data_IF_920574249703
#
_entry.id   IF_920574249703
#
_cell.length_a   1.000
_cell.length_b   1.000
_cell.length_c   1.000
_cell.angle_alpha   90.00
_cell.angle_beta   90.00
_cell.angle_gamma   90.00
#
_symmetry.space_group_name_H-M   'P 1'
#
loop_
_entity.id
_entity.type
_entity.pdbx_description
1 polymer ?
#
# COMPACT_ATOMS: atom_id res chain seq x y z
N UNK A 1 -2.11 9.22 11.43
CA UNK A 1 -3.17 9.97 10.54
C UNK A 1 -2.26 11.56 10.51
N UNK A 2 -2.12 11.64 9.03
CA UNK A 2 -1.38 13.22 8.26
C UNK A 2 -2.37 14.31 9.00
N UNK A 3 -1.53 15.50 9.96
CA UNK A 3 -2.15 16.64 9.64
C UNK A 3 -3.40 17.22 8.09
N UNK A 4 -2.91 16.68 7.24
CA UNK A 4 -4.35 17.32 6.37
C UNK A 4 -4.73 15.90 6.20
N UNK A 5 -5.38 14.70 6.66
CA UNK A 5 -6.29 13.71 6.64
C UNK A 5 -7.06 14.19 7.68
N UNK A 6 -6.44 14.80 9.05
CA UNK A 6 -7.19 15.49 9.76
C UNK A 6 -7.90 16.39 9.26
N UNK A 7 -7.31 17.65 8.84
CA UNK A 7 -8.54 18.63 7.61
C UNK A 7 -8.94 18.27 7.12
N UNK A 8 -9.16 17.29 6.26
CA UNK A 8 -9.98 16.85 5.70
C UNK A 8 -10.82 16.50 5.95
N UNK A 9 -10.83 15.33 6.64
CA UNK A 9 -11.85 14.92 7.71
C UNK A 9 -12.62 15.92 8.29
N UNK A 10 -12.31 17.02 9.04
CA UNK A 10 -12.92 18.73 9.22
C UNK A 10 -13.66 19.05 8.80
N UNK A 11 -13.12 19.20 7.14
CA UNK A 11 -14.23 19.68 6.28
C UNK A 11 -15.20 18.96 5.72
N UNK A 12 -14.97 17.89 5.26
CA UNK A 12 -16.46 17.11 5.67
C UNK A 12 -17.28 16.81 6.68
N UNK A 13 -17.03 17.12 7.97
CA UNK A 13 -18.16 17.26 8.89
C UNK A 13 -18.64 18.42 9.26
N UNK A 14 -17.92 19.71 8.14
CA UNK A 14 -17.96 21.05 8.30
C UNK A 14 -18.95 21.42 7.27
N UNK A 15 -18.57 20.69 6.00
CA UNK A 15 -19.77 20.44 5.08
C UNK A 15 -21.40 19.42 5.35
N UNK A 16 -21.19 18.47 6.23
CA UNK A 16 -22.31 17.86 6.89
C UNK A 16 -23.17 18.44 7.64
N UNK A 17 -22.78 19.73 8.60
CA UNK A 17 -23.14 20.71 9.50
C UNK A 17 -23.64 21.18 8.39
N UNK A 18 -23.18 22.17 7.25
CA UNK A 18 -24.01 23.16 6.40
C UNK A 18 -25.10 22.20 5.27
N UNK A 19 -24.79 21.15 5.56
CA UNK A 19 -25.76 20.59 4.40
C UNK A 19 -27.05 20.45 5.11
N UNK A 20 -27.41 20.46 6.52
CA UNK A 20 -27.88 20.40 7.27
C UNK A 20 -28.72 21.89 7.78
N UNK A 21 -27.93 23.04 7.64
CA UNK A 21 -28.42 24.45 8.01
C UNK A 21 -29.22 25.17 6.65
N UNK A 22 -28.08 24.48 5.33
CA UNK A 22 -28.78 25.21 4.30
C UNK A 22 -29.51 24.23 2.76
N UNK A 23 -30.86 24.71 2.85
CA UNK A 23 -31.79 23.73 2.63
C UNK A 23 -31.50 23.89 0.98
N UNK A 24 -30.68 24.89 0.13
CA UNK A 24 -30.57 24.95 -1.45
C UNK A 24 -29.25 24.04 -1.66
N UNK A 25 -28.53 23.78 -0.99
CA UNK A 25 -26.68 23.47 -0.55
C UNK A 25 -27.32 21.66 -0.59
N UNK A 26 -28.47 21.47 0.41
CA UNK A 26 -28.90 19.91 0.32
C UNK A 26 -29.80 19.59 -0.68
N UNK A 27 -30.59 20.67 -1.71
CA UNK A 27 -30.92 20.20 -2.88
C UNK A 27 -30.42 20.06 -3.90
N UNK A 28 -28.94 20.85 -3.99
CA UNK A 28 -27.98 21.03 -4.99
C UNK A 28 -27.34 19.61 -4.81
N UNK A 29 -26.96 18.94 -3.40
CA UNK A 29 -26.22 17.67 -3.03
C UNK A 29 -27.19 16.52 -3.57
N UNK A 30 -28.55 16.60 -3.30
CA UNK A 30 -29.32 15.35 -3.41
C UNK A 30 -30.09 15.16 -4.71
N UNK A 31 -29.80 16.16 -5.89
CA UNK A 31 -29.80 15.82 -7.43
C UNK A 31 -28.85 15.36 -8.08
N UNK A 32 -27.01 15.64 -7.69
CA UNK A 32 -26.29 15.25 -7.43
C UNK A 32 -26.15 13.49 -7.70
N UNK A 33 -26.46 13.33 -6.05
CA UNK A 33 -26.13 11.98 -5.84
C UNK A 33 -27.45 11.15 -6.20
N UNK A 34 -28.65 11.74 -6.94
CA UNK A 34 -30.10 10.87 -7.31
C UNK A 34 -29.08 10.62 -8.39
N UNK A 35 -28.60 11.64 -9.60
CA UNK A 35 -28.06 11.53 -10.50
C UNK A 35 -26.96 10.33 -10.33
N UNK A 36 -26.33 10.46 -9.98
CA UNK A 36 -25.17 8.86 -9.51
C UNK A 36 -26.07 7.66 -8.76
N UNK A 37 -27.17 7.77 -8.13
CA UNK A 37 -27.56 6.74 -7.89
C UNK A 37 -28.42 5.67 -9.03
N UNK A 38 -29.20 6.84 -9.56
CA UNK A 38 -29.93 6.60 -11.06
C UNK A 38 -29.34 5.81 -11.61
N UNK A 39 -27.84 6.06 -12.38
CA UNK A 39 -26.85 5.43 -13.11
C UNK A 39 -26.07 4.03 -12.97
N UNK A 40 -25.84 3.95 -11.47
CA UNK A 40 -25.52 2.83 -11.49
C UNK A 40 -26.28 1.46 -11.16
N UNK A 41 -27.74 2.13 -11.04
CA UNK A 41 -28.83 1.22 -11.58
C UNK A 41 -29.12 0.78 -12.55
N UNK A 42 -28.93 1.41 -13.79
CA UNK A 42 -29.50 1.46 -15.30
C UNK A 42 -28.21 0.66 -16.30
N UNK A 43 -27.31 1.52 -16.40
CA UNK A 43 -26.47 0.68 -17.25
C UNK A 43 -25.93 -0.55 -17.28
N UNK A 44 -26.01 -1.33 -18.62
CA UNK A 44 -26.16 -2.84 -18.54
C UNK A 44 -24.32 -3.27 -18.70
N UNK A 45 -23.40 -2.17 -19.21
CA UNK A 45 -22.11 -2.90 -19.17
C UNK A 45 -21.06 -2.25 -17.99
N UNK A 46 -20.57 -3.34 -16.92
CA UNK A 46 -19.83 -2.68 -15.92
C UNK A 46 -18.80 -1.66 -16.19
N UNK A 47 -18.11 -1.56 -17.69
CA UNK A 47 -17.45 -0.78 -17.66
C UNK A 47 -17.85 0.53 -17.91
N UNK A 48 -18.71 0.81 -18.59
CA UNK A 48 -19.51 2.19 -18.28
C UNK A 48 -20.23 2.63 -17.12
N UNK A 49 -20.56 1.50 -16.06
CA UNK A 49 -20.31 2.02 -14.64
C UNK A 49 -19.30 2.34 -13.96
N UNK A 50 -18.35 1.63 -14.33
CA UNK A 50 -17.06 2.26 -13.65
C UNK A 50 -16.88 3.83 -14.19
N UNK A 51 -16.69 3.71 -15.12
CA UNK A 51 -16.24 5.00 -15.83
C UNK A 51 -17.51 6.16 -15.21
N UNK A 52 -18.79 5.80 -15.66
CA UNK A 52 -19.40 7.05 -15.25
C UNK A 52 -19.39 7.42 -13.54
N UNK A 53 -19.44 6.32 -12.47
CA UNK A 53 -19.20 6.44 -11.70
C UNK A 53 -17.84 7.27 -10.85
N UNK A 54 -16.83 7.54 -11.98
CA UNK A 54 -15.95 8.63 -11.58
C UNK A 54 -16.08 9.92 -12.36
N UNK A 55 -16.78 9.84 -13.33
CA UNK A 55 -17.34 11.19 -13.69
C UNK A 55 -18.00 11.63 -12.64
N UNK A 56 -18.93 11.15 -11.91
CA UNK A 56 -20.04 11.66 -11.22
C UNK A 56 -19.60 11.71 -9.66
N UNK A 57 -18.21 11.23 -9.39
CA UNK A 57 -17.66 11.35 -7.79
C UNK A 57 -16.75 12.56 -8.64
N UNK A 58 -15.74 13.12 -9.72
CA UNK A 58 -15.68 14.14 -9.56
C UNK A 58 -16.55 15.62 -9.38
N UNK A 59 -17.59 14.84 -10.54
CA UNK A 59 -18.63 16.11 -10.30
C UNK A 59 -19.19 16.52 -9.14
N UNK A 60 -19.41 15.43 -7.48
CA UNK A 60 -19.16 16.14 -6.72
C UNK A 60 -18.11 16.71 -5.67
N UNK A 61 -16.80 16.38 -6.13
CA UNK A 61 -15.65 16.51 -5.51
C UNK A 61 -15.45 18.70 -6.36
N UNK A 62 -15.93 18.68 -7.60
CA UNK A 62 -15.69 20.08 -8.32
C UNK A 62 -16.97 20.83 -7.33
N UNK A 63 -18.21 20.08 -6.88
CA UNK A 63 -19.52 20.88 -5.78
C UNK A 63 -18.82 21.28 -4.99
N UNK A 64 -17.84 20.13 -4.18
CA UNK A 64 -17.21 19.82 -2.51
C UNK A 64 -16.47 21.66 -2.98
N UNK A 65 -15.59 21.58 -3.60
CA UNK A 65 -14.34 22.31 -4.40
C UNK A 65 -15.11 23.73 -4.36
N UNK A 66 -15.61 24.50 -5.36
CA UNK A 66 -16.56 25.22 -5.66
C UNK A 66 -17.33 26.12 -3.98
N UNK A 67 -17.44 25.27 -3.43
CA UNK A 67 -18.16 25.27 -2.16
C UNK A 67 -16.87 26.12 -0.96
N UNK A 68 -15.76 25.91 -1.81
CA UNK A 68 -14.97 26.03 -0.42
C UNK A 68 -14.25 25.19 0.72
N UNK A 69 -14.74 23.70 0.51
CA UNK A 69 -14.58 22.84 1.06
C UNK A 69 -13.39 22.30 0.39
N UNK A 70 -12.20 22.02 1.38
CA UNK A 70 -11.13 21.48 1.62
C UNK A 70 -10.91 19.99 1.66
N UNK A 71 -12.12 18.78 0.96
CA UNK A 71 -12.34 17.05 1.48
C UNK A 71 -12.69 16.75 0.01
N UNK A 72 -12.95 15.17 -0.08
CA UNK A 72 -13.19 14.86 -1.37
C UNK A 72 -14.75 14.06 -1.20
N UNK A 73 -15.23 13.82 -2.31
CA UNK A 73 -16.38 13.53 -2.24
C UNK A 73 -17.02 12.13 -1.78
N UNK A 74 -15.57 11.05 -1.81
CA UNK A 74 -15.47 9.70 -1.14
C UNK A 74 -15.42 9.97 0.32
N UNK A 75 -14.93 10.85 1.02
CA UNK A 75 -14.69 11.19 2.76
C UNK A 75 -16.00 11.76 2.70
N UNK A 76 -16.92 12.60 2.49
CA UNK A 76 -18.43 13.16 2.53
C UNK A 76 -19.36 12.02 2.41
N UNK A 77 -18.92 11.19 1.42
CA UNK A 77 -20.08 9.81 1.08
C UNK A 77 -20.09 8.72 1.94
N UNK A 78 -18.86 8.53 2.20
CA UNK A 78 -18.30 7.72 3.79
C UNK A 78 -18.96 7.96 5.13
N UNK A 79 -18.69 9.10 5.56
CA UNK A 79 -19.53 9.53 6.54
C UNK A 79 -21.19 9.40 6.18
N UNK A 80 -21.86 10.02 5.48
CA UNK A 80 -22.98 10.03 4.52
C UNK A 80 -23.54 8.21 4.76
N UNK A 81 -22.74 7.35 4.50
CA UNK A 81 -23.15 5.98 4.55
C UNK A 81 -23.60 5.66 3.41
N UNK A 82 -23.90 6.34 2.19
CA UNK A 82 -24.89 6.39 1.40
C UNK A 82 -25.09 4.85 0.50
N UNK A 83 -25.68 4.48 0.36
CA UNK A 83 -26.15 2.92 0.03
C UNK A 83 -25.39 2.47 -1.08
N UNK A 84 -25.24 3.30 -2.31
CA UNK A 84 -24.76 2.80 -3.89
C UNK A 84 -22.92 3.09 -3.10
N UNK A 85 -22.62 3.84 -2.41
CA UNK A 85 -21.05 3.89 -2.31
C UNK A 85 -20.94 2.88 -1.60
N UNK A 86 -21.93 2.37 -0.81
CA UNK A 86 -21.36 1.13 0.41
C UNK A 86 -20.98 0.16 -0.57
N UNK A 87 -22.14 -0.01 -1.80
CA UNK A 87 -22.09 -1.55 -2.72
C UNK A 87 -21.14 -0.79 -3.82
N UNK A 88 -20.42 -0.18 -4.40
CA UNK A 88 -19.58 0.30 -4.84
C UNK A 88 -18.02 -0.10 -3.90
N UNK A 89 -17.64 0.16 -2.96
CA UNK A 89 -17.12 0.16 -1.69
C UNK A 89 -16.75 -1.61 -1.51
N UNK A 90 -18.12 -2.48 -1.79
CA UNK A 90 -18.28 -3.91 -1.52
C UNK A 90 -17.24 -4.61 -3.00
N UNK A 91 -18.10 -3.99 -4.19
CA UNK A 91 -17.57 -4.87 -5.31
C UNK A 91 -16.22 -4.21 -5.82
N UNK A 92 -15.85 -3.42 -5.13
CA UNK A 92 -14.05 -2.62 -5.66
C UNK A 92 -13.24 -3.47 -4.04
N UNK A 93 -14.03 -4.35 -2.83
CA UNK A 93 -13.25 -4.46 -2.06
C UNK A 93 -12.05 -6.11 -2.22
N UNK A 94 -11.47 -5.89 -1.96
CA UNK A 94 -10.37 -6.95 -1.82
C UNK A 94 -11.23 -8.27 -1.92
N UNK A 95 -11.12 -9.57 -2.40
CA UNK A 95 -11.63 -10.97 -2.57
C UNK A 95 -10.72 -11.80 -2.90
N UNK A 96 -11.16 -13.25 -2.66
CA UNK A 96 -9.80 -14.51 -2.50
C UNK A 96 -9.12 -14.30 -4.22
N UNK A 97 -10.22 -14.39 -4.49
CA UNK A 97 -9.33 -14.60 -6.20
C UNK A 97 -8.45 -13.28 -6.47
N UNK A 98 -8.72 -11.80 -6.25
CA UNK A 98 -7.78 -11.22 -6.44
C UNK A 98 -6.20 -10.94 -5.27
N UNK A 99 -6.58 -11.77 -4.10
CA UNK A 99 -5.83 -11.41 -3.74
C UNK A 99 -4.73 -13.02 -3.71
N UNK A 100 -5.53 -13.60 -4.21
CA UNK A 100 -4.25 -14.89 -4.88
C UNK A 100 -3.60 -14.28 -6.27
N UNK A 101 -4.47 -13.45 -6.82
CA UNK A 101 -4.04 -12.89 -8.17
C UNK A 101 -2.30 -11.99 -7.40
N UNK A 102 -2.76 -11.29 -6.76
CA UNK A 102 -1.46 -10.14 -6.04
C UNK A 102 -0.07 -11.72 -5.79
N UNK A 103 -0.84 -12.58 -4.43
CA UNK A 103 0.46 -13.71 -4.43
C UNK A 103 1.18 -14.01 -5.76
N UNK A 104 0.27 -14.80 -6.73
CA UNK A 104 0.64 -15.53 -7.68
C UNK A 104 1.52 -14.39 -8.50
N UNK A 105 1.51 -13.12 -8.50
CA UNK A 105 2.28 -12.08 -9.35
C UNK A 105 3.38 -11.56 -8.64
N UNK A 106 3.27 -12.12 -7.28
CA UNK A 106 4.61 -12.22 -6.70
C UNK A 106 5.73 -13.24 -6.24
N UNK A 107 5.20 -14.58 -6.83
CA UNK A 107 5.40 -16.17 -6.70
C UNK A 107 5.60 -16.45 -8.27
N UNK A 108 5.01 -16.11 -8.95
CA UNK A 108 4.84 -16.72 -10.34
C UNK A 108 5.66 -15.65 -11.67
N UNK A 109 6.98 -15.68 -12.07
CA UNK A 109 7.32 -14.25 -12.83
C UNK A 109 6.24 -13.76 -14.52
N UNK A 110 5.87 -15.46 -14.54
CA UNK A 110 4.97 -15.00 -16.33
C UNK A 110 3.92 -14.71 -15.66
N UNK A 111 2.80 -14.83 -14.78
CA UNK A 111 1.83 -14.26 -14.44
C UNK A 111 2.05 -12.07 -14.54
N UNK A 112 3.05 -12.09 -13.37
CA UNK A 112 3.52 -10.74 -13.32
C UNK A 112 3.70 -9.63 -14.70
N UNK A 113 4.26 -10.56 -15.42
CA UNK A 113 5.39 -10.04 -16.66
C UNK A 113 3.86 -10.01 -17.98
N UNK A 114 2.76 -11.38 -17.73
CA UNK A 114 1.80 -11.03 -18.58
C UNK A 114 0.71 -9.91 -17.73
N UNK A 115 0.73 -9.33 -16.94
CA UNK A 115 -0.20 -8.41 -16.25
C UNK A 115 0.72 -7.14 -16.95
N UNK A 116 2.10 -7.02 -16.52
CA UNK A 116 2.51 -5.88 -17.07
C UNK A 116 2.13 -5.48 -18.21
N UNK A 117 2.28 -6.48 -19.44
CA UNK A 117 1.96 -6.19 -20.52
C UNK A 117 0.50 -5.94 -20.83
N UNK A 118 -0.44 -6.67 -20.42
CA UNK A 118 -1.67 -5.83 -20.43
C UNK A 118 -1.79 -4.48 -19.65
N UNK A 119 -1.49 -4.12 -19.00
CA UNK A 119 -1.12 -2.58 -18.23
C UNK A 119 -0.45 -1.70 -19.23
N UNK A 120 0.85 -1.87 -19.44
CA UNK A 120 1.27 -1.38 -20.66
C UNK A 120 0.39 -1.33 -22.01
N UNK A 121 -0.19 -2.19 -22.56
CA UNK A 121 -1.10 -2.19 -23.52
C UNK A 121 -2.34 -0.67 -23.04
N UNK A 122 -2.80 -0.76 -21.91
CA UNK A 122 -3.93 0.21 -21.59
C UNK A 122 -3.42 1.49 -21.20
N UNK A 123 -2.36 1.74 -21.15
CA UNK A 123 -1.02 3.32 -21.20
C UNK A 123 -1.23 3.00 -22.54
N UNK A 124 -1.29 2.46 -24.01
CA UNK A 124 -0.88 2.39 -24.64
C UNK A 124 -2.39 3.06 -25.25
N UNK A 125 -3.25 2.78 -24.80
CA UNK A 125 -4.70 2.97 -25.67
C UNK A 125 -5.56 1.77 -25.63
N UNK A 126 -5.42 0.69 -24.88
CA UNK A 126 -6.09 0.02 -25.02
C UNK A 126 -7.47 -0.40 -23.92
N UNK A 127 -8.78 -0.51 -23.97
CA UNK A 127 -9.71 -0.16 -22.94
C UNK A 127 -9.05 -1.16 -21.71
N UNK A 128 -9.48 -0.39 -20.39
CA UNK A 128 -9.23 -1.00 -19.14
C UNK A 128 -9.83 -2.53 -18.72
N UNK A 129 -11.00 -2.62 -19.73
CA UNK A 129 -11.36 -3.99 -19.53
C UNK A 129 -10.75 -5.07 -19.83
N UNK A 130 -9.70 -4.65 -20.92
CA UNK A 130 -8.24 -5.88 -21.32
C UNK A 130 -7.91 -6.36 -20.23
N UNK A 131 -7.96 -5.44 -19.08
CA UNK A 131 -7.43 -6.03 -17.54
C UNK A 131 -8.16 -7.04 -16.82
N UNK A 132 -9.71 -6.82 -16.82
CA UNK A 132 -10.47 -7.74 -16.58
C UNK A 132 -10.64 -9.11 -17.24
N UNK A 133 -10.23 -9.09 -18.86
CA UNK A 133 -10.52 -9.79 -19.76
C UNK A 133 -9.05 -10.93 -18.95
N UNK A 134 -7.47 -10.43 -18.63
CA UNK A 134 -6.26 -10.96 -18.36
C UNK A 134 -6.89 -11.28 -17.48
N UNK A 135 -7.22 -11.20 -15.99
CA UNK A 135 -7.83 -11.75 -14.97
C UNK A 135 -8.48 -13.01 -15.41
N UNK A 136 -9.60 -12.71 -16.32
CA UNK A 136 -10.43 -14.18 -16.45
C UNK A 136 -9.62 -14.96 -17.26
N UNK A 137 -9.03 -15.00 -18.64
CA UNK A 137 -8.08 -15.80 -18.71
C UNK A 137 -6.76 -16.39 -18.28
N UNK A 138 -6.69 -15.88 -17.22
CA UNK A 138 -5.80 -16.28 -15.91
C UNK A 138 -6.43 -17.13 -15.19
N UNK A 139 -7.92 -17.42 -15.34
CA UNK A 139 -8.73 -18.14 -13.92
C UNK A 139 -9.04 -17.31 -13.10
N UNK A 140 -8.74 -16.03 -12.86
CA UNK A 140 -9.36 -15.27 -11.74
C UNK A 140 -10.64 -14.71 -12.13
N UNK A 141 -11.68 -14.35 -11.07
CA UNK A 141 -13.14 -14.05 -11.11
C UNK A 141 -12.93 -12.78 -10.25
N UNK A 142 -12.07 -11.89 -10.50
CA UNK A 142 -11.84 -10.30 -10.20
C UNK A 142 -11.62 -9.28 -11.16
N UNK A 143 -11.82 -7.93 -10.57
CA UNK A 143 -11.73 -7.08 -11.24
C UNK A 143 -9.96 -6.51 -10.85
N UNK A 144 -9.44 -5.43 -12.03
CA UNK A 144 -8.34 -4.90 -11.58
C UNK A 144 -8.54 -4.13 -10.60
N UNK A 145 -9.91 -3.21 -10.06
CA UNK A 145 -9.93 -2.58 -9.00
C UNK A 145 -10.10 -3.44 -7.72
N UNK A 146 -10.43 -4.43 -7.73
CA UNK A 146 -10.07 -5.24 -6.55
C UNK A 146 -8.61 -5.98 -6.15
N UNK A 147 -7.90 -6.16 -7.30
CA UNK A 147 -6.57 -6.15 -7.29
C UNK A 147 -6.22 -5.20 -6.47
N UNK A 148 -6.08 -4.17 -7.08
CA UNK A 148 -5.52 -2.84 -6.13
C UNK A 148 -6.31 -3.01 -4.96
N UNK A 149 -7.20 -2.90 -4.74
CA UNK A 149 -7.41 -3.20 -3.34
C UNK A 149 -6.73 -4.57 -2.17
N UNK A 150 -6.64 -5.49 -2.82
CA UNK A 150 -6.13 -6.35 -2.41
C UNK A 150 -4.57 -5.99 -2.32
N UNK A 151 -4.00 -5.94 -3.30
CA UNK A 151 -2.43 -5.13 -2.80
C UNK A 151 -2.15 -4.38 -2.13
N UNK A 152 -3.43 -3.27 -1.93
CA UNK A 152 -3.08 -2.04 -0.77
C UNK A 152 -2.83 -2.96 0.28
N UNK A 153 -4.23 -3.74 0.47
CA UNK A 153 -4.44 -4.64 1.93
C UNK A 153 -3.30 -5.88 2.69
N UNK A 154 -2.75 -6.06 1.55
CA UNK A 154 -1.73 -6.96 1.29
C UNK A 154 -0.49 -6.17 1.97
N UNK A 155 -0.18 -5.37 1.62
CA UNK A 155 0.73 -4.06 1.74
C UNK A 155 0.64 -3.48 2.85
N UNK A 156 0.06 -3.45 3.83
CA UNK A 156 -0.82 -3.16 4.98
C UNK A 156 -0.66 -4.03 6.18
N UNK A 157 0.03 -5.02 6.09
CA UNK A 157 0.16 -6.05 6.45
C UNK A 157 1.23 -6.54 6.61
N UNK A 158 2.04 -6.72 5.54
CA UNK A 158 3.37 -7.80 5.18
C UNK A 158 4.22 -6.71 5.24
N UNK A 159 5.28 -6.57 6.03
CA UNK A 159 6.20 -5.39 6.12
C UNK A 159 7.06 -6.05 4.86
N UNK A 160 7.36 -6.94 4.45
CA UNK A 160 8.45 -7.31 2.89
C UNK A 160 7.93 -6.46 2.03
N UNK A 161 6.74 -5.43 2.01
CA UNK A 161 6.60 -4.94 0.46
C UNK A 161 6.86 -3.44 0.73
N UNK A 162 7.40 -3.59 1.96
CA UNK A 162 8.12 -2.02 2.41
C UNK A 162 9.74 -2.47 2.54
N UNK A 163 10.65 -3.69 1.83
CA UNK A 163 11.79 -3.99 1.88
C UNK A 163 12.48 -3.22 0.94
N UNK A 164 13.67 -2.81 1.81
CA UNK A 164 14.38 -1.45 1.22
C UNK A 164 15.43 -1.25 2.37
N UNK A 165 16.58 -0.18 1.42
CA UNK A 165 17.32 0.54 2.80
C UNK A 165 16.91 1.94 2.59
N UNK A 166 16.42 2.77 3.64
CA UNK A 166 15.83 3.62 3.67
C UNK A 166 17.03 4.61 4.27
N UNK A 167 17.82 5.43 3.66
CA UNK A 167 19.04 6.30 3.67
C UNK A 167 18.51 7.67 4.34
N UNK A 168 17.56 7.65 2.70
CA UNK A 168 17.87 9.63 3.01
C UNK A 168 16.63 9.98 4.26
N UNK A 169 16.91 10.23 5.19
CA UNK A 169 16.36 10.55 6.37
C UNK A 169 16.56 11.94 7.06
N UNK A 170 15.11 12.32 6.64
CA UNK A 170 15.06 14.16 7.51
C UNK A 170 14.59 14.26 8.60
N UNK A 171 15.06 14.82 9.61
CA UNK A 171 15.05 14.97 11.16
C UNK A 171 14.38 15.63 11.68
N UNK A 172 13.51 16.58 12.28
CA UNK A 172 13.12 17.48 13.47
C UNK A 172 13.51 17.50 15.07
N UNK A 173 14.51 18.51 15.03
CA UNK A 173 14.86 19.28 14.45
C UNK A 173 16.35 18.93 13.39
N UNK A 174 16.00 19.92 12.00
CA UNK A 174 16.78 19.93 11.13
C UNK A 174 18.42 19.93 10.84
N UNK A 175 18.52 20.12 12.13
CA UNK A 175 20.31 20.11 12.91
C UNK A 175 20.58 18.73 13.80
N UNK A 176 19.27 17.91 13.58
CA UNK A 176 19.42 16.70 14.50
C UNK A 176 20.66 15.38 13.21
N UNK A 177 21.35 14.93 14.32
CA UNK A 177 22.39 14.04 14.28
C UNK A 177 21.94 13.24 13.03
N UNK A 178 22.79 13.61 11.51
CA UNK A 178 22.56 12.88 10.40
C UNK A 178 23.06 11.37 10.88
N UNK A 179 22.20 10.23 10.39
CA UNK A 179 22.55 9.19 10.23
C UNK A 179 21.10 7.65 10.99
N UNK A 180 19.88 8.04 10.93
CA UNK A 180 19.50 6.93 10.90
C UNK A 180 19.45 6.04 10.02
N UNK A 181 19.30 5.09 9.79
CA UNK A 181 19.51 4.11 8.79
C UNK A 181 18.44 2.95 8.94
N UNK A 182 17.36 2.90 8.36
CA UNK A 182 16.33 1.55 8.15
C UNK A 182 16.70 0.78 6.97
N UNK A 183 16.88 -0.22 7.42
CA UNK A 183 17.13 -1.49 6.35
C UNK A 183 15.69 -2.67 6.72
N UNK A 184 14.82 -3.11 6.15
CA UNK A 184 13.64 -3.70 5.77
C UNK A 184 13.83 -4.69 5.04
N UNK A 185 14.28 -5.83 5.65
CA UNK A 185 14.75 -6.92 5.04
C UNK A 185 13.25 -7.74 4.12
N UNK A 186 12.51 -8.00 5.50
CA UNK A 186 11.08 -9.05 5.14
C UNK A 186 10.47 -9.08 5.87
N UNK A 187 9.29 -9.64 6.50
CA UNK A 187 8.49 -9.55 7.00
C UNK A 187 8.66 -9.49 8.72
N UNK A 188 8.40 -8.59 9.45
CA UNK A 188 8.92 -8.56 10.85
C UNK A 188 10.95 -8.70 10.98
N UNK A 189 11.73 -8.52 9.57
CA UNK A 189 12.99 -8.66 9.74
C UNK A 189 13.32 -7.01 9.07
N UNK A 190 13.31 -6.18 10.18
CA UNK A 190 13.97 -4.65 10.08
C UNK A 190 15.30 -4.43 10.79
N UNK A 191 16.33 -3.67 10.98
CA UNK A 191 17.56 -3.26 11.54
C UNK A 191 17.12 -1.43 10.96
N UNK A 192 17.22 -0.85 12.58
CA UNK A 192 17.32 0.31 13.03
C UNK A 192 18.63 0.78 13.33
N UNK A 193 19.62 1.60 12.67
CA UNK A 193 21.26 1.66 12.31
C UNK A 193 21.73 0.40 12.57
N UNK A 194 21.88 -0.22 13.91
CA UNK A 194 22.49 -1.19 14.22
C UNK A 194 21.73 -2.34 15.11
N UNK A 195 20.95 -1.71 15.87
CA UNK A 195 19.31 -2.47 16.23
C UNK A 195 18.88 -3.36 15.45
N UNK A 196 18.53 -4.48 15.68
CA UNK A 196 18.13 -5.86 15.21
C UNK A 196 16.51 -6.22 16.10
N UNK A 197 15.71 -5.26 16.06
CA UNK A 197 14.16 -5.85 16.57
C UNK A 197 13.67 -6.81 16.25
N UNK A 198 13.54 -7.89 17.45
CA UNK A 198 13.41 -9.22 17.18
C UNK A 198 11.87 -9.59 17.62
N UNK A 199 10.80 -10.07 16.96
CA UNK A 199 9.48 -10.19 17.08
C UNK A 199 9.02 -10.57 18.56
N UNK A 200 9.84 -11.49 18.88
CA UNK A 200 9.46 -12.05 20.37
C UNK A 200 9.85 -11.46 21.32
N UNK A 201 10.90 -10.38 20.97
CA UNK A 201 11.89 -9.74 22.44
C UNK A 201 11.27 -8.20 22.37
N UNK A 202 11.13 -8.09 21.56
CA UNK A 202 10.69 -6.42 20.82
C UNK A 202 9.00 -6.28 20.70
N UNK A 203 8.69 -7.32 20.72
CA UNK A 203 6.59 -7.12 20.33
C UNK A 203 7.08 -6.46 18.64
N UNK A 204 7.91 -6.79 17.77
CA UNK A 204 7.57 -6.34 16.15
C UNK A 204 5.86 -6.57 16.09
N UNK A 205 5.11 -5.62 15.62
CA UNK A 205 3.98 -5.45 15.36
C UNK A 205 3.82 -4.52 13.99
N UNK A 206 3.65 -5.42 12.78
CA UNK A 206 2.95 -4.21 11.24
C UNK A 206 1.73 -4.56 11.30
N UNK A 207 1.12 -3.47 10.83
CA UNK A 207 -0.56 -3.53 10.86
C UNK A 207 -1.19 -2.42 10.55
N UNK A 208 -2.07 -2.30 9.29
CA UNK A 208 -2.27 -1.12 8.85
C UNK A 208 -0.96 -0.22 8.56
N UNK A 209 -0.05 -0.35 7.61
CA UNK A 209 0.73 0.57 7.71
C UNK A 209 2.29 0.55 8.77
N UNK A 210 1.57 -0.21 10.09
CA UNK A 210 2.48 1.03 11.08
C UNK A 210 3.23 -0.32 11.25
N UNK A 211 4.22 0.20 11.58
CA UNK A 211 5.39 -1.00 12.06
C UNK A 211 5.84 -0.37 13.72
N UNK A 212 5.67 -1.26 14.70
CA UNK A 212 5.31 -0.52 16.21
C UNK A 212 6.99 -1.32 16.38
N UNK A 213 7.70 -1.34 17.42
CA UNK A 213 8.15 -2.13 18.34
C UNK A 213 8.66 -1.02 19.19
N UNK A 214 9.07 -2.13 20.51
CA UNK A 214 9.23 -1.68 22.05
C UNK A 214 11.07 -1.78 22.08
N UNK A 215 11.74 -1.20 23.27
CA UNK A 215 12.54 -1.78 23.13
C UNK A 215 12.93 -2.48 24.28
N UNK A 216 13.82 -3.75 24.29
CA UNK A 216 14.25 -4.41 25.19
C UNK A 216 15.40 -4.27 26.01
N UNK A 217 15.36 -5.10 27.63
CA UNK A 217 16.76 -4.99 28.28
C UNK A 217 17.65 -5.82 27.73
N UNK A 218 17.47 -6.20 26.56
CA UNK A 218 18.52 -7.36 25.87
C UNK A 218 18.37 -7.12 24.31
N UNK A 219 20.00 -6.47 24.22
CA UNK A 219 20.03 -6.36 22.73
C UNK A 219 19.55 -5.41 21.75
N UNK A 220 18.18 -4.65 21.89
CA UNK A 220 17.38 -3.61 21.33
C UNK A 220 16.88 -2.54 22.06
N UNK A 221 17.75 -1.62 22.00
CA UNK A 221 17.66 -0.26 23.20
C UNK A 221 16.87 0.98 21.69
N UNK A 222 16.22 0.49 20.91
CA UNK A 222 15.09 1.77 20.57
C UNK A 222 14.01 0.98 20.40
N UNK A 223 12.61 1.56 20.68
CA UNK A 223 11.96 2.01 20.36
C UNK A 223 11.42 2.74 19.39
N UNK A 224 9.85 2.01 18.81
CA UNK A 224 9.46 3.18 17.41
C UNK A 224 8.16 2.52 17.21
N UNK A 225 7.42 3.72 16.48
CA UNK A 225 6.54 3.59 15.49
C UNK A 225 6.81 4.61 14.10
N UNK A 226 6.83 3.55 13.05
CA UNK A 226 6.98 4.35 12.14
C UNK A 226 5.75 3.78 11.29
N UNK A 227 5.37 4.95 9.90
CA UNK A 227 4.06 4.40 9.43
C UNK A 227 4.66 4.56 7.66
N UNK A 228 4.56 3.22 6.96
CA UNK A 228 5.17 3.43 5.97
C UNK A 228 4.06 4.02 4.68
N UNK A 229 4.51 4.34 3.60
CA UNK A 229 3.60 5.27 2.72
C UNK A 229 4.66 5.25 1.51
N UNK A 230 3.70 5.09 0.39
CA UNK A 230 4.47 5.58 -0.97
C UNK A 230 3.78 6.76 -1.84
N UNK A 231 4.91 7.72 -2.14
CA UNK A 231 4.43 8.93 -3.00
C UNK A 231 4.41 8.79 -3.88
N UNK A 232 3.36 8.58 -4.72
CA UNK A 232 3.38 8.31 -6.05
C UNK A 232 3.21 9.29 -6.98
N UNK A 233 3.48 10.63 -6.67
CA UNK A 233 3.19 11.53 -7.46
C UNK A 233 4.70 12.72 -6.83
N UNK A 234 5.52 13.50 -7.82
CA UNK A 234 6.15 14.62 -7.47
C UNK A 234 5.51 15.84 -7.15
N UNK A 235 5.72 16.35 -6.17
CA UNK A 235 5.29 17.85 -5.86
C UNK A 235 6.30 18.80 -6.00
N UNK A 236 5.96 20.07 -6.08
CA UNK A 236 7.12 20.62 -6.99
C UNK A 236 7.93 21.22 -5.24
N UNK A 237 7.60 20.85 -4.28
CA UNK A 237 8.03 20.90 -2.90
C UNK A 237 9.71 19.96 -2.81
N UNK A 238 9.00 18.76 -3.33
CA UNK A 238 9.43 17.53 -3.42
C UNK A 238 9.18 16.70 -4.49
N UNK A 239 10.40 16.25 -5.11
CA UNK A 239 10.47 15.83 -6.31
C UNK A 239 10.59 13.97 -6.10
N UNK A 240 10.47 13.62 -4.88
CA UNK A 240 10.65 11.90 -4.49
C UNK A 240 9.46 11.29 -4.98
N UNK A 241 9.87 10.31 -5.54
CA UNK A 241 8.64 9.23 -5.27
C UNK A 241 9.40 7.82 -5.41
N UNK A 242 8.13 6.90 -4.56
CA UNK A 242 8.84 5.51 -4.03
C UNK A 242 8.38 4.99 -2.87
N UNK A 243 8.61 4.31 -2.09
CA UNK A 243 8.33 4.02 -0.49
C UNK A 243 8.77 5.13 0.72
N UNK A 244 8.24 5.33 1.37
CA UNK A 244 9.02 6.16 2.07
C UNK A 244 8.45 5.81 3.46
N UNK A 245 8.78 6.19 4.54
CA UNK A 245 8.24 5.86 6.26
C UNK A 245 7.94 7.58 6.43
N UNK A 246 7.23 7.95 7.68
CA UNK A 246 7.30 8.89 8.97
C UNK A 246 6.85 8.53 9.73
N UNK A 247 7.48 8.62 11.00
CA UNK A 247 7.30 8.36 12.82
C UNK A 247 8.39 8.79 13.65
N UNK A 248 8.35 8.44 14.86
CA UNK A 248 8.86 8.31 16.08
C UNK A 248 10.17 6.94 16.30
N UNK A 249 10.86 7.33 16.54
CA UNK A 249 12.17 6.30 16.90
C UNK A 249 12.88 6.89 18.35
N UNK A 250 12.34 6.28 19.79
CA UNK A 250 13.31 6.88 20.66
C UNK A 250 14.60 5.77 20.79
N UNK A 251 15.39 6.46 21.33
CA UNK A 251 16.77 5.94 21.68
C UNK A 251 17.30 6.13 23.24
N UNK A 252 17.93 5.54 23.72
CA UNK A 252 18.25 5.34 25.12
C UNK A 252 19.21 6.87 24.71
N UNK A 253 19.40 7.40 26.68
CA UNK A 253 20.45 8.03 27.01
C UNK A 253 21.70 8.10 27.04
N UNK A 254 22.09 6.76 26.67
CA UNK A 254 23.49 6.72 26.49
C UNK A 254 23.82 5.61 25.37
N UNK A 255 22.93 5.79 24.20
CA UNK A 255 23.32 5.61 22.90
C UNK A 255 24.80 6.01 22.27
N UNK A 256 25.77 4.83 21.96
CA UNK A 256 26.65 5.11 21.25
C UNK A 256 26.46 4.78 20.13
N UNK A 257 25.75 5.11 19.39
CA UNK A 257 25.70 4.63 17.64
C UNK A 257 24.28 5.58 17.07
N UNK A 258 23.83 6.71 18.17
CA UNK A 258 22.63 7.71 17.05
C UNK A 258 22.60 8.77 18.53
N UNK A 259 21.88 9.80 17.94
CA UNK A 259 21.13 10.85 19.34
C UNK A 259 20.19 9.92 19.90
N UNK A 260 20.22 10.77 21.36
CA UNK A 260 19.38 10.04 22.46
C UNK A 260 18.03 10.57 22.81
N UNK A 261 16.91 10.05 23.24
CA UNK A 261 15.66 10.45 23.18
C UNK A 261 14.91 10.34 21.43
N UNK A 262 13.55 10.77 21.62
CA UNK A 262 12.93 10.73 20.70
C UNK A 262 13.48 11.23 19.36
N UNK A 263 13.34 10.92 18.15
CA UNK A 263 13.18 11.80 17.39
C UNK A 263 12.39 11.01 15.98
N UNK A 264 11.30 12.27 15.14
CA UNK A 264 10.92 12.63 14.49
C UNK A 264 11.81 11.88 13.40
N UNK A 265 10.78 11.33 11.96
CA UNK A 265 11.71 10.54 10.94
C UNK A 265 11.03 10.50 9.93
N UNK A 266 12.10 10.98 8.55
CA UNK A 266 11.15 10.98 7.17
C UNK A 266 12.23 10.06 6.42
N UNK A 267 12.07 8.88 6.55
CA UNK A 267 12.85 7.88 5.69
C UNK A 267 12.20 7.80 4.55
N UNK A 268 13.31 7.69 3.30
CA UNK A 268 13.32 7.58 1.93
C UNK A 268 14.43 6.18 1.35
N UNK A 269 13.70 5.53 0.62
CA UNK A 269 14.59 4.56 -0.13
C UNK A 269 15.66 5.55 -1.52
N UNK A 270 16.69 5.33 -0.34
CA UNK A 270 18.02 6.10 -0.72
C UNK A 270 19.60 5.75 -0.44
N UNK A 271 20.48 6.15 -1.23
CA UNK A 271 22.14 5.78 -0.43
C UNK A 271 22.19 6.15 0.90
N UNK A 272 22.81 4.74 1.37
CA UNK A 272 23.27 4.96 2.94
C UNK A 272 23.93 6.53 3.05
N UNK A 273 23.76 6.73 4.29
CA UNK A 273 24.28 8.24 4.80
C UNK A 273 25.96 7.92 5.01
N UNK A 274 26.51 9.30 4.15
CA UNK A 274 28.00 8.92 4.44
C UNK A 274 28.92 8.87 5.95
N UNK A 275 27.84 9.34 6.64
CA UNK A 275 28.13 9.50 8.35
C UNK A 275 28.15 7.87 9.01
N UNK A 276 27.41 7.32 7.88
CA UNK A 276 27.32 5.63 8.73
C UNK A 276 28.69 4.83 7.84
N UNK A 277 29.78 4.52 8.83
CA UNK A 277 30.39 3.47 8.03
C UNK A 277 30.09 2.35 7.27
N UNK A 278 30.71 1.96 6.34
CA UNK A 278 30.66 1.01 5.52
C UNK A 278 30.75 -0.06 5.96
N UNK A 279 31.36 -0.78 7.06
CA UNK A 279 31.55 -1.65 8.21
C UNK A 279 30.43 -2.30 9.13
N UNK A 280 29.14 -1.37 9.12
CA UNK A 280 28.10 -0.84 10.01
C UNK A 280 26.81 -0.84 9.09
N UNK A 281 27.45 -0.99 7.87
CA UNK A 281 25.94 -1.15 6.89
C UNK A 281 26.10 -3.03 7.48
N UNK A 282 24.48 -3.33 7.75
CA UNK A 282 24.12 -4.53 7.07
C UNK A 282 24.97 -5.32 6.23
N UNK A 283 25.28 -6.39 5.34
CA UNK A 283 25.43 -6.92 4.27
C UNK A 283 23.50 -6.86 3.73
N UNK A 284 23.43 -6.29 2.62
CA UNK A 284 22.15 -6.20 2.10
C UNK A 284 22.48 -7.29 1.02
N UNK A 285 21.28 -8.48 1.34
CA UNK A 285 20.93 -9.35 0.33
C UNK A 285 21.26 -9.01 -1.02
N UNK A 286 21.65 -9.60 -1.77
CA UNK A 286 21.34 -9.15 -3.18
C UNK A 286 19.66 -9.02 -4.00
N UNK A 287 19.12 -10.35 -3.50
CA UNK A 287 17.71 -10.10 -3.55
C UNK A 287 17.09 -9.07 -3.28
N UNK A 288 17.38 -8.49 -2.35
CA UNK A 288 17.06 -7.40 -1.31
C UNK A 288 16.60 -6.10 -2.55
N UNK A 289 17.58 -5.78 -3.84
CA UNK A 289 17.77 -4.51 -5.13
C UNK A 289 16.54 -5.38 -5.97
N UNK A 290 16.77 -6.68 -5.68
CA UNK A 290 15.53 -7.88 -7.32
C UNK A 290 14.41 -7.45 -6.81
N UNK A 291 14.07 -7.40 -5.42
CA UNK A 291 12.60 -7.32 -4.41
C UNK A 291 12.08 -6.28 -4.81
N UNK A 292 12.81 -4.62 -4.20
CA UNK A 292 13.00 -3.60 -4.33
C UNK A 292 12.62 -2.88 -5.30
N UNK A 293 13.05 -3.50 -6.28
CA UNK A 293 12.91 -3.47 -8.19
C UNK A 293 11.36 -3.66 -8.23
N UNK A 294 11.57 -5.24 -8.15
CA UNK A 294 10.03 -5.83 -8.56
C UNK A 294 8.87 -5.15 -7.69
N UNK A 295 8.75 -5.11 -6.86
CA UNK A 295 7.55 -4.28 -6.19
C UNK A 295 7.29 -2.83 -6.14
N UNK A 296 8.61 -2.44 -6.64
CA UNK A 296 8.45 -0.79 -7.28
C UNK A 296 7.65 -0.67 -8.24
N UNK A 297 8.25 -1.78 -9.58
CA UNK A 297 7.40 -2.10 -10.74
C UNK A 297 5.85 -1.91 -10.14
N UNK A 298 5.92 -3.09 -9.38
CA UNK A 298 4.64 -3.43 -9.25
C UNK A 298 3.32 -2.46 -8.25
N UNK A 299 3.96 -1.51 -7.73
CA UNK A 299 3.65 -0.33 -6.81
C UNK A 299 3.53 0.97 -8.84
N UNK A 300 4.32 1.02 -9.50
CA UNK A 300 3.66 1.84 -10.35
C UNK A 300 2.97 1.55 -11.57
N UNK A 301 2.65 0.49 -11.76
CA UNK A 301 1.79 -0.56 -12.12
C UNK A 301 0.06 -0.16 -11.63
N UNK A 302 -0.04 -0.53 -10.00
CA UNK A 302 -0.79 0.19 -9.54
C UNK A 302 -1.28 1.36 -9.24
N UNK A 303 -0.36 2.37 -9.36
CA UNK A 303 -0.77 3.83 -9.45
C UNK A 303 -1.44 3.87 -10.70
N UNK A 304 -0.46 3.04 -11.75
CA UNK A 304 -1.30 4.33 -13.20
C UNK A 304 -2.85 3.11 -12.95
N UNK A 305 -3.39 2.05 -12.51
CA UNK A 305 -4.75 1.54 -12.48
C UNK A 305 -5.37 2.69 -11.51
N UNK A 306 -4.63 3.21 -10.35
CA UNK A 306 -5.39 4.39 -9.81
C UNK A 306 -5.84 5.73 -10.75
N UNK A 307 -4.61 6.11 -11.34
CA UNK A 307 -5.08 7.38 -12.46
C UNK A 307 -5.83 6.99 -13.51
N UNK A 308 -6.24 5.67 -14.39
CA UNK A 308 -6.89 5.03 -15.22
C UNK A 308 -8.19 5.28 -14.36
N UNK A 309 -8.56 4.75 -13.62
CA UNK A 309 -10.21 5.10 -12.92
C UNK A 309 -10.15 6.17 -12.63
N UNK A 310 -9.52 7.32 -12.08
CA UNK A 310 -9.79 8.73 -12.07
C UNK A 310 -10.00 9.32 -13.25
N UNK A 311 -9.26 9.08 -14.32
CA UNK A 311 -9.97 9.55 -15.73
C UNK A 311 -10.96 9.45 -16.75
N UNK A 312 -12.09 10.39 -16.54
CA UNK A 312 -13.49 9.96 -17.25
C UNK A 312 -12.70 10.06 -19.09
N UNK A 313 -13.55 9.09 -19.48
CA UNK A 313 -13.65 8.55 -20.94
C UNK A 313 -13.35 8.84 -22.51
N UNK A 314 -12.90 10.35 -22.14
CA UNK A 314 -12.97 11.54 -23.26
C UNK A 314 -11.82 11.13 -24.25
N UNK A 315 -10.81 10.21 -23.86
CA UNK A 315 -9.84 9.60 -24.75
C UNK A 315 -9.43 8.29 -25.07
N UNK A 316 -8.76 8.16 -26.37
CA UNK A 316 -8.64 6.85 -26.88
C UNK A 316 -7.63 6.37 -26.88
N UNK A 317 -6.87 6.88 -24.76
CA UNK A 317 -6.67 6.22 -24.59
C UNK A 317 -5.93 7.46 -23.21
N UNK A 318 -5.31 7.18 -21.84
CA UNK A 318 -4.95 7.64 -21.04
C UNK A 318 -4.25 8.72 -21.06
N UNK A 319 -3.07 8.47 -21.99
CA UNK A 319 -2.06 9.60 -22.46
C UNK A 319 -2.65 10.46 -23.10
N UNK A 320 -3.64 10.29 -24.10
CA UNK A 320 -4.47 11.02 -25.22
C UNK A 320 -5.25 11.83 -24.03
N UNK A 321 -5.89 11.39 -23.13
CA UNK A 321 -6.81 11.72 -21.89
C UNK A 321 -6.10 12.70 -21.73
N UNK A 322 -4.75 12.56 -20.98
CA UNK A 322 -3.85 13.36 -19.82
C UNK A 322 -3.24 14.92 -21.09
N UNK A 323 -3.18 14.13 -22.61
CA UNK A 323 -2.83 15.49 -23.42
C UNK A 323 -3.98 16.57 -23.84
N UNK A 324 -5.05 16.05 -23.67
CA UNK A 324 -6.04 16.79 -23.95
C UNK A 324 -6.45 18.02 -22.59
N UNK A 325 -6.13 17.29 -21.23
CA UNK A 325 -5.98 18.24 -20.13
C UNK A 325 -5.52 19.55 -20.06
N UNK A 326 -4.23 19.35 -20.62
CA UNK A 326 -3.65 20.52 -21.22
C UNK A 326 -2.52 20.94 -19.58
N UNK A 327 -1.09 20.81 -19.67
CA UNK A 327 -0.60 20.90 -18.11
C UNK A 327 0.69 20.03 -17.96
N UNK A 328 1.30 20.42 -17.05
CA UNK A 328 1.96 19.44 -16.31
C UNK A 328 2.09 17.96 -16.25
N UNK A 329 0.57 17.71 -15.99
CA UNK A 329 -0.09 16.47 -15.95
C UNK A 329 0.67 15.25 -17.19
N UNK A 330 0.54 15.88 -17.88
CA UNK A 330 0.59 15.08 -19.60
C UNK A 330 2.84 14.37 -19.73
N UNK A 331 3.21 15.45 -19.14
CA UNK A 331 4.79 15.52 -19.27
C UNK A 331 5.04 14.02 -18.02
N UNK A 332 4.52 14.76 -16.73
CA UNK A 332 4.39 13.73 -15.60
C UNK A 332 4.03 12.26 -16.39
N UNK A 333 3.00 11.83 -17.31
CA UNK A 333 2.17 10.82 -17.14
C UNK A 333 3.21 10.19 -18.05
N UNK A 334 3.76 10.81 -19.26
CA UNK A 334 4.83 10.13 -20.60
C UNK A 334 6.03 9.77 -19.50
N UNK A 335 6.57 10.58 -18.98
CA UNK A 335 7.89 9.68 -18.06
C UNK A 335 7.36 8.83 -17.61
N UNK A 336 6.02 8.88 -16.64
CA UNK A 336 5.62 7.14 -15.88
C UNK A 336 5.46 6.02 -16.94
N UNK A 337 5.13 6.26 -18.36
CA UNK A 337 4.57 5.33 -19.24
C UNK A 337 6.06 4.61 -19.70
N UNK A 338 7.16 5.29 -19.63
CA UNK A 338 8.40 5.32 -20.55
C UNK A 338 8.92 4.24 -19.16
N UNK A 339 8.67 5.11 -17.64
CA UNK A 339 9.12 3.99 -16.33
C UNK A 339 8.56 2.68 -16.17
N UNK A 340 6.98 2.53 -16.50
CA UNK A 340 6.69 1.08 -17.01
C UNK A 340 7.16 0.40 -18.05
N UNK A 341 7.42 1.04 -19.02
CA UNK A 341 8.16 0.17 -20.05
C UNK A 341 9.39 -0.21 -20.32
N UNK A 342 10.53 1.16 -19.20
CA UNK A 342 11.42 0.71 -18.78
C UNK A 342 11.68 -0.77 -17.66
N UNK A 343 10.54 -0.91 -16.89
CA UNK A 343 10.01 -1.63 -15.56
C UNK A 343 9.71 -3.29 -16.23
N UNK A 344 9.02 -3.15 -17.13
CA UNK A 344 8.68 -4.23 -17.71
C UNK A 344 9.61 -4.79 -18.46
N UNK A 345 10.96 -4.00 -19.26
CA UNK A 345 11.79 -4.58 -19.69
C UNK A 345 12.55 -4.69 -19.30
N UNK A 346 12.63 -4.23 -18.04
CA UNK A 346 14.28 -5.04 -16.73
C UNK A 346 13.62 -6.49 -15.51
N UNK A 347 12.19 -6.42 -15.94
CA UNK A 347 11.64 -7.44 -15.50
C UNK A 347 11.74 -8.48 -16.44
N UNK A 348 12.00 -8.32 -17.65
CA UNK A 348 12.01 -9.38 -18.61
C UNK A 348 13.28 -10.10 -18.28
N UNK A 349 14.76 -9.35 -18.01
CA UNK A 349 15.56 -10.12 -17.25
C UNK A 349 16.03 -10.56 -15.80
N UNK A 350 14.82 -11.00 -15.34
CA UNK A 350 14.48 -10.99 -13.77
C UNK A 350 14.21 -12.48 -14.25
N UNK A 351 15.20 -13.64 -13.82
CA UNK A 351 14.86 -14.94 -13.53
C UNK A 351 13.78 -15.36 -12.84
N UNK A 352 13.87 -14.68 -11.29
CA UNK A 352 13.18 -15.22 -9.90
C UNK A 352 12.98 -14.58 -9.87
N UNK A 353 11.34 -14.74 -8.77
CA UNK A 353 10.69 -13.70 -8.52
C UNK A 353 11.25 -13.39 -6.55
N UNK A 354 10.29 -12.46 -6.06
CA UNK A 354 10.88 -12.21 -4.60
C UNK A 354 10.32 -13.61 -3.63
N UNK A 355 9.02 -14.04 -4.14
CA UNK A 355 8.98 -15.28 -3.39
C UNK A 355 9.69 -16.29 -4.03
N UNK A 356 9.71 -16.83 -4.64
CA UNK A 356 10.85 -17.87 -5.19
C UNK A 356 11.94 -17.40 -4.37
N UNK A 357 12.59 -16.38 -4.22
CA UNK A 357 13.63 -16.32 -3.11
C UNK A 357 13.88 -16.14 -1.70
N UNK A 358 12.45 -15.33 -1.40
CA UNK A 358 12.00 -15.02 -0.38
C UNK A 358 11.24 -16.04 0.54
N UNK A 359 9.91 -17.13 0.20
CA UNK A 359 9.43 -17.77 0.89
C UNK A 359 10.48 -19.24 0.72
N UNK A 360 11.41 -19.12 0.38
CA UNK A 360 12.11 -20.31 0.26
C UNK A 360 12.93 -19.95 1.91
N UNK A 361 12.58 -19.00 2.43
CA UNK A 361 12.92 -18.44 4.26
C UNK A 361 11.94 -18.97 4.72
N UNK A 362 10.85 -19.13 5.26
CA UNK A 362 9.87 -19.67 5.45
C UNK A 362 9.29 -21.04 5.77
N UNK A 363 9.40 -21.53 4.10
CA UNK A 363 9.62 -22.99 4.14
C UNK A 363 10.47 -23.68 4.59
N UNK A 364 12.04 -22.79 4.34
CA UNK A 364 13.12 -23.19 5.10
C UNK A 364 13.70 -23.09 6.51
N UNK A 365 12.63 -22.02 7.09
CA UNK A 365 12.57 -22.47 8.81
C UNK A 365 11.84 -23.88 8.78
N UNK A 366 10.71 -23.98 8.64
CA UNK A 366 9.75 -25.17 8.81
C UNK A 366 10.55 -26.44 8.32
N UNK A 367 11.21 -26.53 7.08
CA UNK A 367 11.96 -27.22 6.68
C UNK A 367 13.49 -27.37 7.83
N UNK A 368 14.25 -26.19 7.83
CA UNK A 368 15.09 -26.75 9.13
C UNK A 368 14.89 -27.05 10.07
N UNK A 369 13.71 -26.85 10.90
CA UNK A 369 12.73 -26.98 12.08
C UNK A 369 12.80 -28.70 11.56
N UNK A 370 12.13 -28.84 10.38
CA UNK A 370 11.75 -30.91 10.22
C UNK A 370 13.42 -31.35 10.22
N UNK A 371 14.05 -30.48 9.09
CA UNK A 371 15.72 -31.16 9.39
C UNK A 371 16.57 -31.06 11.08
N UNK A 372 16.53 -30.05 11.57
CA UNK A 372 16.86 -30.45 12.90
C UNK A 372 16.33 -31.48 13.35
N UNK A 373 14.92 -31.32 13.07
CA UNK A 373 14.13 -32.50 14.18
C UNK A 373 14.34 -33.95 13.56
N UNK A 374 14.37 -34.21 12.25
CA UNK A 374 15.14 -35.24 11.96
C UNK A 374 16.50 -35.64 13.00
N UNK A 375 17.29 -34.84 12.59
CA UNK A 375 18.91 -35.36 13.26
C UNK A 375 18.72 -35.28 15.16
N UNK A 376 17.49 -34.24 15.65
CA UNK A 376 16.86 -34.50 17.21
C UNK A 376 15.64 -34.43 17.37
N UNK A 377 15.27 -36.07 17.23
CA UNK A 377 13.49 -36.16 17.08
C UNK A 377 12.75 -35.91 18.54
N UNK A 378 13.96 -36.23 19.81
CA UNK A 378 13.15 -35.71 21.25
C UNK A 378 13.49 -34.50 21.83
N UNK A 379 14.06 -33.59 20.60
CA UNK A 379 13.81 -32.28 21.29
C UNK A 379 12.28 -31.28 21.31
N UNK A 380 12.45 -31.35 22.68
CA UNK A 380 10.68 -30.67 23.03
C UNK A 380 10.65 -29.33 22.07
N UNK A 381 11.66 -28.63 22.28
CA UNK A 381 11.71 -27.07 21.45
C UNK A 381 11.32 -27.18 20.27
N UNK A 382 11.98 -28.02 19.60
CA UNK A 382 11.92 -28.09 18.16
C UNK A 382 10.59 -28.06 17.29
N UNK A 383 9.98 -29.27 17.91
CA UNK A 383 8.64 -29.42 18.08
C UNK A 383 7.58 -28.31 18.20
N UNK A 384 7.98 -27.32 19.68
CA UNK A 384 6.85 -26.27 19.91
C UNK A 384 7.16 -25.36 18.82
N UNK A 385 8.57 -24.96 18.24
CA UNK A 385 8.68 -24.25 17.30
C UNK A 385 8.20 -24.69 16.03
N UNK A 386 8.54 -26.10 15.58
CA UNK A 386 7.86 -26.35 14.23
C UNK A 386 6.09 -25.94 14.67
N UNK A 387 5.21 -26.49 15.67
CA UNK A 387 3.77 -26.19 15.80
C UNK A 387 3.51 -25.07 15.90
N UNK A 388 4.17 -24.42 16.33
CA UNK A 388 3.86 -22.46 16.14
C UNK A 388 3.91 -22.05 14.83
N UNK A 389 5.18 -21.99 14.32
CA UNK A 389 4.91 -21.55 12.85
C UNK A 389 4.79 -22.56 12.22
N UNK A 390 4.13 -23.29 12.20
CA UNK A 390 2.46 -24.03 11.10
C UNK A 390 1.26 -23.60 11.33
N UNK A 391 1.24 -23.30 12.87
CA UNK A 391 -0.09 -22.61 13.17
C UNK A 391 0.11 -21.71 12.66
N UNK A 392 1.08 -20.08 13.17
CA UNK A 392 0.82 -18.78 12.73
C UNK A 392 0.42 -19.09 10.48
N UNK A 393 1.61 -19.95 9.97
CA UNK A 393 1.36 -20.22 8.81
C UNK A 393 -0.35 -20.21 8.27
N UNK A 394 -0.78 -21.29 8.38
CA UNK A 394 -1.91 -21.47 8.65
C UNK A 394 -2.91 -20.60 9.31
N UNK A 395 -2.29 -19.92 10.03
CA UNK A 395 -3.21 -18.92 10.59
C UNK A 395 -3.32 -17.18 9.45
N UNK A 396 -2.15 -17.25 8.77
CA UNK A 396 -1.98 -16.36 7.72
C UNK A 396 -2.50 -16.87 6.95
N UNK A 397 -2.62 -18.15 6.18
CA UNK A 397 -3.63 -18.58 5.09
C UNK A 397 -5.49 -18.69 5.59
N UNK A 398 -5.50 -18.60 6.74
CA UNK A 398 -6.94 -18.92 6.77
C UNK A 398 -7.57 -17.14 7.84
N UNK A 399 -6.77 -16.56 7.98
CA UNK A 399 -7.40 -14.87 7.90
C UNK A 399 -7.66 -14.66 6.11
N UNK A 400 -7.66 -15.19 5.54
CA UNK A 400 -7.79 -14.66 4.07
C UNK A 400 -9.04 -15.27 3.66
N UNK A 401 -9.45 -16.77 3.98
CA UNK A 401 -10.02 -17.35 3.54
C UNK A 401 -11.47 -17.73 4.36
N UNK A 402 -11.42 -16.60 5.39
CA UNK A 402 -12.81 -16.68 7.00
C UNK A 402 -13.90 -15.59 6.29
N UNK A 403 -15.11 -16.63 5.78
CA UNK A 403 -16.57 -16.15 5.55
C UNK A 403 -16.39 -14.46 6.05
N UNK A 404 -15.91 -13.76 4.74
CA UNK A 404 -16.50 -12.53 4.92
C UNK A 404 -17.54 -12.00 5.00
N UNK A 405 -18.47 -12.10 6.15
CA UNK A 405 -19.63 -11.57 6.29
C UNK A 405 -20.31 -9.85 5.63
N UNK A 406 -21.03 -10.38 4.43
CA UNK A 406 -21.17 -9.36 4.39
C UNK A 406 -21.59 -7.85 5.14
N UNK A 407 -22.14 -7.94 6.36
CA UNK A 407 -22.25 -7.25 7.32
C UNK A 407 -21.17 -6.94 8.44
N UNK A 408 -20.14 -7.25 8.36
CA UNK A 408 -18.85 -6.78 8.45
C UNK A 408 -18.21 -7.07 9.85
N UNK A 409 -18.04 -8.47 10.37
CA UNK A 409 -17.43 -8.71 11.03
C UNK A 409 -16.12 -8.95 11.30
N UNK A 410 -15.51 -8.99 10.26
CA UNK A 410 -13.97 -8.56 10.31
C UNK A 410 -13.89 -7.79 9.93
N UNK A 411 -12.13 -7.05 10.43
CA UNK A 411 -11.16 -5.87 10.25
C UNK A 411 -12.14 -4.45 10.36
N UNK A 412 -13.49 -3.98 9.97
CA UNK A 412 -14.27 -3.01 10.50
C UNK A 412 -14.32 -2.24 11.97
N UNK A 413 -13.60 -3.81 12.67
CA UNK A 413 -14.16 -3.21 14.45
C UNK A 413 -13.16 -2.24 15.10
N UNK A 414 -12.02 -1.65 14.21
CA UNK A 414 -10.53 -1.08 14.61
C UNK A 414 -11.01 0.02 14.44
N UNK A 415 -12.14 0.42 13.87
CA UNK A 415 -12.79 2.16 13.85
C UNK A 415 -14.00 2.04 14.41
N UNK A 416 -14.65 1.53 15.49
CA UNK A 416 -15.66 1.57 16.61
C UNK A 416 -15.35 2.39 18.00
N UNK A 417 -14.10 1.99 17.80
CA UNK A 417 -13.53 2.87 19.47
C UNK A 417 -13.19 4.18 19.18
N UNK A 418 -13.13 4.58 18.20
CA UNK A 418 -12.77 5.78 18.21
C UNK A 418 -14.05 6.91 17.93
N UNK A 419 -15.15 6.76 18.15
CA UNK A 419 -16.04 7.70 18.25
C UNK A 419 -17.06 7.89 19.62
N UNK A 420 -16.47 9.24 20.05
CA UNK A 420 -16.92 8.97 21.51
C UNK A 420 -18.31 9.38 21.22
N UNK A 421 -18.97 8.02 22.28
CA UNK A 421 -21.28 8.32 22.33
C UNK A 421 -21.59 9.57 22.14
#
# INVERSE_FOLDING_TARGET
>A
MTDADAVQNQQALLFLTDLRSDARMRSDWEKRIAALTSYVKEAADPAEQTTRYHADIQNVDNFLAERGYDTTAERVLTLLKTPFYLDHLKQTAPNADSTRFVQDCLGEIGIYRGWQQALSAVVKGAPTSSLDDFLTQQGYHCTYLQVSASFTAMRSHNLTYWTGVYGSVATDPPDGPAGVLLIVNQNKSFTVNLDRPDDRLNKVVYRNGVLDWAASDVGVHSAGCLTFSCKAKRFPTDAYVGSEYYGTVTFPPNNSHGPAGPLTLLGRIGPVPAEIPSDQVPPIDPAVDTIVRYIGYFQTAMWILHLLASIPNQASGAVDALKNLGGRPAEQVEGRVDELERAAEAVRDIDTTPLERGLHRGNDLIERLQEQLADDPDSAELKQQLEQETAEADRFDNSFDGDIDPAGDGWARDFEDVIPK
#
